data_IF_592185275241
#
_entry.id   IF_592185275241
#
_cell.length_a   1.000
_cell.length_b   1.000
_cell.length_c   1.000
_cell.angle_alpha   90.00
_cell.angle_beta   90.00
_cell.angle_gamma   90.00
#
_symmetry.space_group_name_H-M   'P 1'
#
loop_
_entity.id
_entity.type
_entity.pdbx_description
1 polymer ?
#
# COMPACT_ATOMS: atom_id res chain seq x y z
N UNK A 1 36.05 -30.57 -64.29
CA UNK A 1 37.00 -29.90 -62.68
C UNK A 1 36.40 -29.29 -61.95
N UNK A 2 36.56 -29.76 -60.91
CA UNK A 2 37.20 -28.89 -59.61
C UNK A 2 35.49 -28.46 -59.16
N UNK A 3 34.74 -29.56 -57.97
CA UNK A 3 35.77 -29.85 -56.60
C UNK A 3 35.88 -27.93 -55.63
N UNK A 4 34.69 -28.45 -54.27
CA UNK A 4 34.87 -27.59 -53.36
C UNK A 4 33.55 -27.32 -53.04
N UNK A 5 33.65 -28.50 -51.32
CA UNK A 5 32.70 -28.42 -50.17
C UNK A 5 33.00 -27.10 -49.67
N UNK A 6 32.13 -26.61 -48.97
CA UNK A 6 31.97 -25.63 -48.16
C UNK A 6 30.87 -26.03 -46.66
N UNK A 7 31.96 -26.68 -45.15
CA UNK A 7 31.36 -26.88 -44.69
C UNK A 7 30.52 -25.66 -43.93
N UNK A 8 29.22 -25.97 -43.18
CA UNK A 8 28.05 -24.96 -42.27
C UNK A 8 27.98 -25.60 -40.91
N UNK A 9 28.86 -24.71 -40.29
CA UNK A 9 29.25 -24.63 -38.90
C UNK A 9 28.01 -24.09 -38.26
N UNK A 10 27.19 -25.14 -37.56
CA UNK A 10 26.00 -24.69 -36.97
C UNK A 10 26.45 -23.95 -35.50
N UNK A 11 26.18 -22.36 -35.14
CA UNK A 11 26.25 -21.83 -33.98
C UNK A 11 25.09 -22.91 -33.45
N UNK A 12 25.56 -23.28 -32.32
CA UNK A 12 24.42 -23.61 -31.65
C UNK A 12 24.25 -22.53 -30.14
N UNK A 13 23.13 -21.89 -30.61
CA UNK A 13 22.41 -20.63 -29.69
C UNK A 13 22.61 -21.42 -28.30
N UNK A 14 23.21 -21.41 -27.32
CA UNK A 14 23.05 -21.63 -25.75
C UNK A 14 22.34 -20.40 -25.75
N UNK A 15 21.02 -20.57 -25.38
CA UNK A 15 19.77 -20.22 -24.85
C UNK A 15 19.21 -20.79 -23.53
N UNK A 16 20.78 -20.76 -22.27
CA UNK A 16 20.52 -20.77 -20.97
C UNK A 16 19.93 -20.17 -20.63
N UNK A 17 19.34 -20.42 -18.97
CA UNK A 17 17.56 -19.88 -18.77
C UNK A 17 18.69 -18.48 -18.24
N UNK A 18 18.30 -16.90 -18.82
CA UNK A 18 18.38 -15.90 -18.57
C UNK A 18 17.90 -14.93 -17.24
N UNK A 19 19.23 -15.70 -16.35
CA UNK A 19 18.95 -15.33 -14.84
C UNK A 19 18.73 -13.52 -14.60
N UNK A 20 17.80 -12.87 -15.45
CA UNK A 20 17.85 -11.79 -15.11
C UNK A 20 16.87 -11.02 -13.55
N UNK A 21 17.79 -10.88 -12.97
CA UNK A 21 17.61 -10.03 -11.93
C UNK A 21 16.33 -9.78 -11.32
N UNK A 22 14.98 -10.52 -10.32
CA UNK A 22 14.03 -10.08 -10.20
C UNK A 22 13.62 -8.32 -10.31
N UNK A 23 12.97 -7.85 -11.18
CA UNK A 23 12.60 -6.55 -11.64
C UNK A 23 12.42 -6.23 -10.45
N UNK A 24 13.02 -4.48 -9.74
CA UNK A 24 13.05 -4.08 -8.58
C UNK A 24 11.53 -2.92 -9.10
N UNK A 25 10.80 -2.38 -8.11
CA UNK A 25 9.62 -1.47 -8.44
C UNK A 25 8.52 -1.87 -8.29
N UNK A 26 7.50 -1.08 -8.66
CA UNK A 26 5.58 -1.45 -8.49
C UNK A 26 5.39 -3.05 -9.36
N UNK A 27 4.83 -3.55 -8.77
CA UNK A 27 4.42 -5.31 -8.79
C UNK A 27 2.96 -5.02 -9.04
N UNK A 28 2.16 -4.35 -8.31
CA UNK A 28 0.58 -4.41 -8.47
C UNK A 28 0.15 -3.17 -7.39
N UNK A 29 -0.64 -3.18 -7.50
CA UNK A 29 -1.42 -2.00 -6.85
C UNK A 29 -3.25 -2.64 -6.92
N UNK A 30 -3.89 -2.05 -5.75
CA UNK A 30 -5.44 -2.05 -5.85
C UNK A 30 -5.77 -0.87 -5.13
N UNK A 31 -6.88 -0.12 -5.29
CA UNK A 31 -7.40 1.18 -4.75
C UNK A 31 -9.08 0.79 -4.66
N UNK A 32 -9.53 1.69 -3.50
CA UNK A 32 -11.55 1.53 -3.33
C UNK A 32 -11.32 2.56 -2.83
N UNK A 33 -12.81 2.67 -3.00
CA UNK A 33 -13.42 3.88 -2.30
C UNK A 33 -15.20 3.59 -2.03
N UNK A 34 -15.29 3.85 -0.64
CA UNK A 34 -17.12 4.24 -0.36
C UNK A 34 -17.40 5.62 0.66
N UNK A 35 -17.71 6.04 -0.49
CA UNK A 35 -18.64 7.77 0.03
C UNK A 35 -19.99 7.56 0.76
N UNK A 36 -20.40 6.71 1.18
CA UNK A 36 -21.43 6.82 2.25
C UNK A 36 -20.69 6.23 3.34
N UNK A 37 -19.55 6.09 3.83
CA UNK A 37 -18.68 5.85 4.52
C UNK A 37 -18.68 7.27 5.37
N UNK A 38 -18.24 8.44 5.14
CA UNK A 38 -18.26 9.56 4.89
C UNK A 38 -18.67 9.91 6.32
N UNK A 39 -19.55 9.69 7.12
CA UNK A 39 -19.85 9.95 7.75
C UNK A 39 -19.20 9.87 9.01
N UNK A 40 -18.79 8.93 8.89
CA UNK A 40 -17.73 8.15 10.33
C UNK A 40 -16.23 8.59 9.92
N UNK A 41 -15.78 9.39 9.28
CA UNK A 41 -14.08 9.40 9.26
C UNK A 41 -14.45 10.85 8.22
N UNK A 42 -14.43 12.21 8.77
CA UNK A 42 -14.25 13.47 7.85
C UNK A 42 -14.02 14.59 8.43
N UNK A 43 -13.39 15.62 7.78
CA UNK A 43 -13.15 17.04 8.05
C UNK A 43 -13.84 18.17 7.17
N UNK A 44 -15.14 18.39 7.78
CA UNK A 44 -16.14 19.06 7.17
C UNK A 44 -15.42 20.81 6.41
N UNK A 45 -15.42 21.16 5.41
CA UNK A 45 -15.65 22.39 5.06
C UNK A 45 -16.88 22.97 5.91
N UNK A 46 -16.35 24.34 6.61
CA UNK A 46 -17.48 25.20 6.74
C UNK A 46 -17.37 26.64 5.97
N UNK A 47 -18.86 26.82 5.81
CA UNK A 47 -18.69 28.57 5.16
C UNK A 47 -18.63 29.41 6.62
N UNK A 48 -17.90 30.52 6.31
CA UNK A 48 -18.09 31.71 7.22
C UNK A 48 -19.64 31.77 8.36
N UNK A 49 -20.57 31.30 7.61
CA UNK A 49 -21.80 31.62 8.09
C UNK A 49 -22.09 30.31 8.77
N UNK A 50 -21.11 29.07 9.29
CA UNK A 50 -21.09 28.50 10.06
C UNK A 50 -22.19 27.06 9.34
N UNK A 51 -22.86 26.97 8.05
CA UNK A 51 -23.19 26.18 7.63
C UNK A 51 -21.97 25.05 6.62
N UNK A 52 -22.25 23.86 7.26
CA UNK A 52 -21.59 22.66 6.29
C UNK A 52 -22.22 23.09 4.82
N UNK A 53 -21.05 23.48 3.99
CA UNK A 53 -21.21 22.69 2.40
C UNK A 53 -21.71 21.16 2.23
N UNK A 54 -22.26 21.38 1.35
CA UNK A 54 -22.36 20.10 1.19
C UNK A 54 -21.09 19.80 -0.27
N UNK A 55 -20.88 18.13 -0.05
CA UNK A 55 -19.94 18.55 -1.16
C UNK A 55 -19.57 18.89 -2.65
N UNK A 56 -20.80 19.51 -3.12
CA UNK A 56 -21.00 20.15 -4.74
C UNK A 56 -21.00 21.34 -4.43
N UNK A 57 -21.20 21.78 -3.45
CA UNK A 57 -21.25 23.35 -2.89
C UNK A 57 -20.20 24.20 -2.80
N UNK A 58 -19.13 23.75 -3.16
CA UNK A 58 -17.90 23.93 -2.48
C UNK A 58 -17.28 24.90 -3.69
N UNK A 59 -17.21 25.92 -3.97
CA UNK A 59 -16.73 27.22 -4.30
C UNK A 59 -15.17 27.33 -3.42
N UNK A 60 -14.22 26.74 -4.60
CA UNK A 60 -12.71 26.60 -4.25
C UNK A 60 -12.17 27.62 -3.60
N UNK A 61 -13.16 29.55 -3.57
CA UNK A 61 -12.61 30.75 -3.92
C UNK A 61 -13.78 31.07 -2.19
N UNK A 62 -14.31 30.49 -1.92
CA UNK A 62 -14.96 31.29 -0.66
C UNK A 62 -14.08 30.64 0.52
N UNK A 63 -14.19 31.77 1.36
CA UNK A 63 -13.89 31.99 2.59
C UNK A 63 -14.29 31.25 3.48
N UNK A 64 -13.89 30.16 4.18
CA UNK A 64 -14.11 29.39 5.25
C UNK A 64 -12.73 28.76 5.70
N UNK A 65 -13.01 27.58 6.72
CA UNK A 65 -12.31 26.80 7.52
C UNK A 65 -12.99 25.34 7.42
N UNK A 66 -11.83 24.21 7.94
CA UNK A 66 -12.52 23.04 7.84
C UNK A 66 -12.36 23.06 9.51
N UNK A 67 -13.49 22.61 9.80
CA UNK A 67 -14.03 21.96 11.17
C UNK A 67 -13.32 21.02 11.34
N UNK A 68 -13.21 20.63 13.20
CA UNK A 68 -12.22 19.57 13.51
C UNK A 68 -12.38 18.17 12.78
N UNK A 69 -11.47 16.92 12.46
CA UNK A 69 -11.31 16.03 12.35
C UNK A 69 -12.89 15.11 13.36
N UNK A 70 -13.94 14.56 12.79
CA UNK A 70 -14.71 13.69 13.26
C UNK A 70 -14.90 12.28 13.21
N UNK A 71 -14.19 11.84 14.17
CA UNK A 71 -14.45 10.54 14.04
C UNK A 71 -15.44 8.88 14.92
N UNK A 72 -15.75 8.00 14.14
CA UNK A 72 -16.64 7.45 15.03
C UNK A 72 -15.22 6.58 14.76
N UNK A 73 -14.58 5.82 15.68
CA UNK A 73 -13.21 5.23 15.98
C UNK A 73 -14.04 3.68 15.98
N UNK A 74 -14.99 3.10 17.10
CA UNK A 74 -15.67 1.91 16.41
C UNK A 74 -15.64 1.24 14.80
N UNK A 75 -16.87 2.53 14.17
CA UNK A 75 -16.98 2.17 12.72
C UNK A 75 -15.70 1.78 11.81
N UNK A 76 -14.63 3.13 11.90
CA UNK A 76 -13.17 3.33 11.38
C UNK A 76 -12.86 2.07 12.22
N UNK A 77 -12.65 1.19 12.68
CA UNK A 77 -11.94 -0.28 13.38
C UNK A 77 -12.56 -0.83 12.32
N UNK A 78 -13.72 -1.00 12.58
CA UNK A 78 -14.32 -2.16 11.87
C UNK A 78 -14.29 -2.24 10.11
N UNK A 79 -14.36 -0.70 9.65
CA UNK A 79 -13.93 -0.94 8.26
C UNK A 79 -12.69 -1.37 7.97
N UNK A 80 -11.31 -0.75 8.98
CA UNK A 80 -9.65 -1.05 8.39
C UNK A 80 -9.47 -2.34 8.41
N UNK A 81 -10.18 -3.62 9.95
CA UNK A 81 -9.88 -4.55 9.54
C UNK A 81 -10.42 -5.82 8.77
N UNK A 82 -11.72 -5.07 8.01
CA UNK A 82 -12.10 -5.81 6.49
C UNK A 82 -11.45 -5.19 5.60
N UNK A 83 -10.92 -4.33 5.02
CA UNK A 83 -10.90 -3.51 4.09
C UNK A 83 -9.46 -3.73 3.83
N UNK A 84 -8.35 -3.40 4.70
CA UNK A 84 -7.33 -3.54 4.44
C UNK A 84 -6.59 -4.48 4.03
N UNK A 85 -6.95 -6.12 4.57
CA UNK A 85 -6.59 -7.01 4.13
C UNK A 85 -6.84 -7.32 2.96
N UNK A 86 -7.82 -7.17 2.32
CA UNK A 86 -9.14 -7.57 1.33
C UNK A 86 -8.54 -6.53 0.03
N UNK A 87 -8.22 -5.24 0.41
CA UNK A 87 -6.95 -4.40 -0.60
C UNK A 87 -6.17 -5.14 -0.68
N UNK A 88 -5.12 -5.63 0.49
CA UNK A 88 -4.01 -6.03 0.23
C UNK A 88 -3.99 -7.54 -0.93
N UNK A 89 -5.27 -7.97 -0.64
CA UNK A 89 -5.09 -9.50 -1.42
C UNK A 89 -5.16 -9.09 -2.22
N UNK A 90 -5.75 -8.15 -2.89
CA UNK A 90 -6.31 -7.74 -4.64
C UNK A 90 -5.31 -7.27 -5.38
N UNK A 91 -4.14 -6.31 -4.73
CA UNK A 91 -2.74 -6.07 -4.76
C UNK A 91 -1.61 -6.67 -5.18
N UNK A 92 -1.79 -8.22 -4.57
CA UNK A 92 -0.76 -9.11 -4.71
C UNK A 92 -1.53 -9.95 -5.75
N UNK A 93 -2.73 -9.90 -6.18
CA UNK A 93 -3.52 -10.31 -7.37
C UNK A 93 -2.75 -9.98 -8.56
N UNK A 94 -2.87 -8.96 -8.35
CA UNK A 94 -2.35 -7.90 -9.67
C UNK A 94 -1.32 -7.96 -9.73
N UNK A 95 0.00 -8.16 -8.66
CA UNK A 95 1.39 -7.93 -8.77
C UNK A 95 1.19 -9.65 -9.65
N UNK A 96 0.54 -10.46 -9.45
CA UNK A 96 0.86 -11.66 -10.09
C UNK A 96 1.55 -12.75 -8.90
N UNK A 97 1.13 -12.47 -8.01
CA UNK A 97 1.69 -13.35 -6.69
C UNK A 97 0.90 -13.94 -6.01
N UNK A 98 1.11 -14.99 -5.58
CA UNK A 98 0.34 -16.57 -5.09
C UNK A 98 -0.25 -15.90 -4.15
N UNK A 99 -0.14 -15.26 -3.17
CA UNK A 99 -0.16 -14.69 -2.01
C UNK A 99 0.19 -13.60 -0.65
N UNK A 100 -0.30 -13.92 0.36
CA UNK A 100 0.23 -12.90 1.97
C UNK A 100 1.90 -13.68 2.00
N UNK A 101 1.72 -15.04 1.68
CA UNK A 101 3.39 -15.85 2.08
C UNK A 101 4.31 -15.08 0.92
N UNK A 102 3.79 -14.52 0.09
CA UNK A 102 4.88 -13.69 -0.48
C UNK A 102 5.48 -12.49 -0.54
N UNK A 103 4.61 -11.80 0.85
CA UNK A 103 4.97 -10.58 1.14
C UNK A 103 6.26 -10.89 2.69
N UNK A 104 7.40 -10.25 2.30
CA UNK A 104 8.47 -10.51 3.53
C UNK A 104 8.11 -9.17 4.00
N UNK A 105 7.89 -8.18 3.55
CA UNK A 105 7.31 -7.10 4.89
C UNK A 105 6.02 -6.25 4.31
N UNK A 106 5.05 -5.88 5.73
CA UNK A 106 4.03 -5.24 5.84
C UNK A 106 4.22 -4.11 6.45
N UNK A 107 3.97 -2.89 5.83
CA UNK A 107 3.56 -1.80 6.01
C UNK A 107 2.40 -0.70 5.93
N UNK A 108 1.64 -1.08 6.90
CA UNK A 108 0.35 -0.27 7.23
C UNK A 108 0.34 1.04 7.58
N UNK A 109 -0.87 1.95 7.41
CA UNK A 109 -0.68 3.37 8.23
C UNK A 109 -0.78 2.55 9.24
N UNK A 110 0.11 3.89 9.84
CA UNK A 110 0.22 3.88 11.72
C UNK A 110 -0.78 4.29 12.12
N UNK A 111 -2.33 3.87 12.14
CA UNK A 111 -3.27 4.44 12.64
C UNK A 111 -3.60 4.52 14.05
N UNK A 112 -3.33 2.56 14.57
CA UNK A 112 -3.40 1.96 15.62
C UNK A 112 -3.00 0.40 15.57
N UNK A 113 -2.15 0.23 16.38
CA UNK A 113 -1.91 -1.18 16.81
C UNK A 113 -2.95 -2.37 16.81
N UNK A 114 -4.12 -2.29 17.21
CA UNK A 114 -5.22 -3.60 17.11
C UNK A 114 -5.53 -3.41 15.88
N UNK A 115 -4.77 -2.40 15.13
CA UNK A 115 -5.53 -2.13 13.39
C UNK A 115 -4.57 -3.15 12.98
N UNK A 116 -3.59 -2.63 13.16
CA UNK A 116 -1.80 -3.69 12.71
C UNK A 116 -1.96 -5.02 12.68
N UNK A 117 -2.43 -5.20 13.82
CA UNK A 117 -2.35 -6.51 14.40
C UNK A 117 -3.61 -7.30 13.65
N UNK A 118 -4.33 -7.04 13.77
CA UNK A 118 -5.55 -7.56 13.78
C UNK A 118 -5.73 -7.56 12.02
N UNK A 119 -5.23 -6.85 11.15
CA UNK A 119 -4.92 -6.92 9.77
C UNK A 119 -3.73 -8.40 9.00
N UNK A 120 -2.58 -7.57 10.24
CA UNK A 120 -1.78 -8.89 9.77
C UNK A 120 -1.95 -10.46 10.49
N UNK A 121 -2.89 -10.47 11.10
CA UNK A 121 -3.40 -11.80 11.62
C UNK A 121 -4.15 -12.59 10.81
N UNK A 122 -5.16 -11.56 10.05
CA UNK A 122 -5.77 -11.93 8.88
C UNK A 122 -5.36 -12.03 7.82
N UNK A 123 -4.50 -11.22 7.06
CA UNK A 123 -3.27 -11.63 6.37
C UNK A 123 -2.55 -13.22 6.38
N UNK A 124 -2.70 -13.64 7.46
CA UNK A 124 -1.39 -14.77 8.06
C UNK A 124 0.13 -14.30 8.06
N UNK A 125 0.25 -13.00 7.79
CA UNK A 125 1.45 -12.57 8.27
C UNK A 125 2.20 -12.36 9.58
N UNK A 126 2.91 -13.28 9.77
CA UNK A 126 4.08 -13.15 11.43
C UNK A 126 4.28 -11.47 11.92
N UNK A 127 3.92 -11.19 13.03
CA UNK A 127 4.15 -10.19 13.50
C UNK A 127 5.62 -9.83 14.02
N UNK A 128 6.43 -10.26 13.19
CA UNK A 128 8.32 -10.30 13.20
C UNK A 128 8.40 -9.50 11.45
N UNK A 129 7.11 -9.81 10.76
CA UNK A 129 6.99 -8.85 9.18
C UNK A 129 6.54 -7.74 9.26
N UNK A 130 6.19 -7.12 10.39
CA UNK A 130 5.15 -5.99 10.41
C UNK A 130 5.59 -5.02 10.86
N UNK A 131 6.30 -3.74 9.84
CA UNK A 131 6.76 -2.69 10.76
C UNK A 131 5.93 -1.61 11.36
N UNK A 132 6.56 -1.11 12.29
CA UNK A 132 5.44 -0.23 13.38
C UNK A 132 6.78 0.42 13.88
N UNK A 133 6.35 1.45 14.07
CA UNK A 133 6.77 2.98 14.26
C UNK A 133 5.67 3.47 15.10
N UNK A 134 5.21 3.29 15.51
CA UNK A 134 3.89 3.56 15.85
C UNK A 134 3.75 4.24 17.75
N UNK A 135 4.61 3.27 18.06
CA UNK A 135 5.09 4.05 19.71
C UNK A 135 5.96 4.95 19.67
N UNK A 136 6.74 5.54 18.77
CA UNK A 136 7.42 6.53 18.59
C UNK A 136 6.81 7.84 18.28
N UNK A 137 6.01 7.43 17.24
CA UNK A 137 5.35 8.33 16.41
C UNK A 137 4.18 8.85 16.48
N UNK A 138 3.57 7.93 17.13
CA UNK A 138 1.98 7.64 16.75
C UNK A 138 1.26 8.01 15.43
N UNK A 139 0.02 8.06 15.20
CA UNK A 139 -0.36 8.07 13.88
C UNK A 139 -0.15 9.99 13.30
N UNK A 140 0.84 9.54 12.56
CA UNK A 140 1.02 10.58 11.48
C UNK A 140 0.69 10.67 10.04
N UNK A 141 -0.71 10.53 9.93
CA UNK A 141 -1.41 10.58 8.75
C UNK A 141 -0.95 10.15 7.50
N UNK A 142 -0.84 11.07 6.54
CA UNK A 142 -0.22 10.27 5.48
C UNK A 142 1.28 10.11 5.33
N UNK A 143 2.24 10.26 6.10
CA UNK A 143 3.27 10.42 6.28
C UNK A 143 3.78 8.92 7.25
N UNK A 144 2.64 8.52 7.89
CA UNK A 144 3.05 7.57 8.61
C UNK A 144 3.98 6.11 8.06
N UNK A 145 3.47 5.72 7.37
CA UNK A 145 3.79 4.65 5.95
C UNK A 145 5.08 4.78 5.24
N UNK A 146 5.31 6.27 4.42
CA UNK A 146 6.71 6.49 4.02
C UNK A 146 7.92 6.78 5.85
N UNK A 147 7.24 7.45 6.84
CA UNK A 147 8.44 7.60 7.86
C UNK A 147 8.81 5.60 8.22
N UNK A 148 8.07 4.89 8.48
CA UNK A 148 7.85 3.64 8.71
C UNK A 148 8.54 3.34 7.84
N UNK A 149 8.19 2.98 6.50
CA UNK A 149 9.13 2.13 5.22
C UNK A 149 10.76 2.68 5.61
N UNK A 150 11.30 4.47 5.59
CA UNK A 150 12.34 4.89 5.66
C UNK A 150 13.14 4.24 6.87
N UNK A 151 12.76 4.08 8.16
CA UNK A 151 13.06 3.92 9.18
C UNK A 151 13.57 2.17 8.76
N UNK A 152 12.30 1.29 8.12
CA UNK A 152 13.22 0.20 7.80
C UNK A 152 14.12 0.11 6.91
N UNK A 153 14.29 0.21 5.71
CA UNK A 153 15.36 0.45 5.01
C UNK A 153 16.80 0.93 5.45
N UNK A 154 16.42 2.42 6.24
CA UNK A 154 17.59 2.83 7.25
C UNK A 154 18.87 2.16 8.15
N UNK A 155 17.44 1.08 8.68
CA UNK A 155 17.95 0.13 10.02
C UNK A 155 18.75 -1.25 9.59
N UNK A 156 17.98 -1.45 7.87
CA UNK A 156 18.79 -2.77 7.15
C UNK A 156 17.48 -4.04 7.54
N UNK A 157 16.56 -3.53 7.79
CA UNK A 157 15.19 -4.96 8.20
C UNK A 157 14.81 -4.94 6.62
N UNK A 158 14.70 -3.83 5.70
CA UNK A 158 14.24 -4.04 4.59
C UNK A 158 15.03 -4.04 3.54
N UNK A 159 15.50 -5.03 2.61
CA UNK A 159 17.04 -5.77 2.10
C UNK A 159 16.39 -5.60 0.47
N UNK A 160 17.30 -5.12 -0.70
CA UNK A 160 17.03 -4.78 -1.92
C UNK A 160 16.48 -6.69 -2.50
N UNK A 161 15.72 -6.45 -3.32
CA UNK A 161 15.32 -8.20 -3.26
C UNK A 161 13.65 -8.50 -2.80
N UNK A 162 13.03 -7.65 -1.92
CA UNK A 162 12.51 -8.17 -0.95
C UNK A 162 11.26 -7.48 -1.31
N UNK A 163 9.67 -8.64 -1.40
CA UNK A 163 8.88 -7.75 -1.87
C UNK A 163 7.90 -7.15 -0.32
N UNK A 164 7.67 -5.78 -0.40
CA UNK A 164 6.97 -4.97 0.80
C UNK A 164 5.59 -4.79 0.28
N UNK A 165 4.09 -5.05 0.78
CA UNK A 165 3.35 -4.73 0.66
C UNK A 165 2.99 -3.69 1.91
N UNK A 166 2.47 -2.15 0.93
CA UNK A 166 2.23 -1.15 1.48
C UNK A 166 0.60 -1.06 1.84
N UNK A 167 -0.48 -0.46 2.97
CA UNK A 167 -1.46 -0.29 2.77
C UNK A 167 -2.32 0.77 3.61
N UNK A 168 -2.90 1.92 3.00
CA UNK A 168 -3.71 2.73 3.55
C UNK A 168 -4.81 2.68 3.44
N UNK A 169 -5.58 3.52 4.52
CA UNK A 169 -6.77 4.32 4.97
C UNK A 169 -7.21 5.42 5.10
N UNK A 170 -8.28 6.03 4.63
CA UNK A 170 -8.38 7.30 5.52
C UNK A 170 -10.13 8.03 4.98
N UNK A 171 -10.49 9.23 4.84
CA UNK A 171 -11.69 9.59 5.19
C UNK A 171 -11.97 9.74 3.29
N UNK A 172 -13.08 9.48 3.60
CA UNK A 172 -13.88 9.08 2.27
C UNK A 172 -15.60 7.99 1.93
N UNK A 173 -15.11 7.30 2.69
CA UNK A 173 -13.72 6.26 2.90
C UNK A 173 -13.07 5.38 2.01
N UNK A 174 -12.07 5.77 2.24
CA UNK A 174 -10.77 5.36 1.16
C UNK A 174 -10.04 5.03 1.42
N UNK A 175 -9.07 3.96 0.30
CA UNK A 175 -8.08 2.49 1.17
C UNK A 175 -7.52 2.16 -0.32
N UNK A 176 -6.59 1.99 0.09
CA UNK A 176 -5.41 1.32 -1.15
C UNK A 176 -4.42 0.47 -0.78
N UNK A 177 -3.67 -0.65 -1.22
CA UNK A 177 -2.71 -1.04 -1.75
C UNK A 177 -1.73 -0.94 -2.58
N UNK A 178 -0.30 -1.09 -2.42
CA UNK A 178 0.69 -1.32 -3.21
C UNK A 178 1.62 -2.30 -3.16
N UNK A 179 2.28 -3.27 -3.73
CA UNK A 179 3.23 -4.32 -3.75
C UNK A 179 4.48 -4.15 -4.66
N UNK A 180 5.88 -3.58 -4.02
CA UNK A 180 6.29 -3.67 -4.61
C UNK A 180 7.77 -4.08 -4.38
N UNK A 181 8.78 -4.32 -4.99
CA UNK A 181 10.31 -5.20 -4.94
C UNK A 181 11.11 -3.89 -4.48
N UNK A 182 11.57 -4.31 -3.14
CA UNK A 182 12.67 -2.70 -3.12
C UNK A 182 13.87 -3.38 -3.83
N UNK A 183 14.99 -2.43 -4.17
CA UNK A 183 15.78 -2.13 -4.94
C UNK A 183 16.11 -0.61 -5.44
#
# INVERSE_FOLDING_TARGET
GGGGGGGGGGAGGDDGPSTSAPRCGLLGFSMASDGAGSKHLNARFASPAGKALAPDEGDAGAPGAFANIAMNGQEVFKFAVRAVPTVVEAALKDAGLPGPEAIDWLVLHQANQRILDAAAARLGVPPDRVISNLAEYGNTSAASIPLALDEAVRDGRIKPGEVVAVAGFGAGLTWASAIFRYG
#
